data_IF_908677921840
#
_entry.id   IF_908677921840
#
_cell.length_a   1.000
_cell.length_b   1.000
_cell.length_c   1.000
_cell.angle_alpha   90.00
_cell.angle_beta   90.00
_cell.angle_gamma   90.00
#
_symmetry.space_group_name_H-M   'P 1'
#
loop_
_entity.id
_entity.type
_entity.pdbx_description
1 polymer ?
#
# COMPACT_ATOMS: atom_id res chain seq x y z
N UNK A 1 -11.80 1.81 13.82
CA UNK A 1 -11.53 2.61 14.04
C UNK A 1 -12.68 3.96 14.24
N UNK A 2 -12.90 4.87 15.41
CA UNK A 2 -13.32 5.59 15.12
C UNK A 2 -12.98 7.31 14.73
N UNK A 3 -13.59 8.30 14.55
CA UNK A 3 -12.60 9.45 14.22
C UNK A 3 -11.77 9.96 15.63
N UNK A 4 -12.21 9.63 16.96
CA UNK A 4 -11.28 10.60 18.28
C UNK A 4 -9.98 9.69 17.93
N UNK A 5 -10.13 8.34 18.20
CA UNK A 5 -8.86 7.95 17.92
C UNK A 5 -8.14 8.13 16.95
N UNK A 6 -8.42 7.85 15.54
CA UNK A 6 -8.19 8.69 14.63
C UNK A 6 -7.28 9.75 14.63
N UNK A 7 -7.84 10.77 15.08
CA UNK A 7 -7.58 12.32 15.37
C UNK A 7 -5.88 12.10 16.60
N UNK A 8 -6.08 11.08 17.88
CA UNK A 8 -4.80 10.65 18.83
C UNK A 8 -4.02 10.25 18.01
N UNK A 9 -4.27 9.34 16.97
CA UNK A 9 -3.28 9.22 16.75
C UNK A 9 -2.60 9.24 15.36
N UNK A 10 -3.05 10.00 14.82
CA UNK A 10 -2.81 11.17 13.41
C UNK A 10 -1.81 12.90 14.40
N UNK A 11 -1.39 12.66 15.70
CA UNK A 11 -0.69 13.37 16.32
C UNK A 11 0.63 13.56 16.14
N UNK A 12 1.33 12.15 16.19
CA UNK A 12 2.49 11.76 15.73
C UNK A 12 3.00 10.57 14.98
N UNK A 13 2.11 9.78 13.93
CA UNK A 13 2.05 8.98 13.03
C UNK A 13 1.64 9.91 11.71
N UNK A 14 2.38 9.35 10.60
CA UNK A 14 2.51 9.72 9.17
C UNK A 14 1.43 8.80 8.43
N UNK A 15 1.45 7.96 9.05
CA UNK A 15 0.78 6.50 8.53
C UNK A 15 -0.48 5.92 10.03
N UNK A 16 -1.47 6.49 9.29
CA UNK A 16 -2.88 5.80 10.20
C UNK A 16 -3.96 5.04 9.30
N UNK A 17 -3.72 3.74 9.47
CA UNK A 17 -4.55 2.80 8.89
C UNK A 17 -6.08 2.76 9.46
N UNK A 18 -7.08 2.96 8.76
CA UNK A 18 -8.55 3.14 8.92
C UNK A 18 -8.93 1.36 8.59
N UNK A 19 -8.95 0.82 8.82
CA UNK A 19 -9.83 -0.38 8.64
C UNK A 19 -10.92 -0.84 8.89
N UNK A 20 -11.90 -1.52 8.27
CA UNK A 20 -13.06 -2.29 8.94
C UNK A 20 -13.06 -4.08 8.33
N UNK A 21 -13.67 -4.75 9.01
CA UNK A 21 -13.70 -6.54 8.64
C UNK A 21 -15.23 -6.57 8.11
N UNK A 22 -15.10 -7.20 6.94
CA UNK A 22 -16.62 -7.25 6.51
C UNK A 22 -16.35 -8.94 5.93
N UNK A 23 -17.59 -9.78 6.07
CA UNK A 23 -17.94 -11.09 5.50
C UNK A 23 -18.01 -11.06 4.02
N UNK A 24 -17.06 -12.15 3.06
CA UNK A 24 -16.59 -12.26 2.13
C UNK A 24 -16.48 -13.60 1.70
N UNK A 25 -17.24 -14.23 2.51
CA UNK A 25 -17.29 -15.56 2.32
C UNK A 25 -17.24 -16.43 0.86
N UNK A 26 -17.87 -15.51 0.10
CA UNK A 26 -19.03 -15.75 -1.09
C UNK A 26 -17.66 -15.37 -2.13
N UNK A 27 -16.54 -14.88 -1.85
CA UNK A 27 -15.48 -14.22 -2.64
C UNK A 27 -13.78 -14.80 -2.87
N UNK A 28 -13.43 -15.29 -3.91
CA UNK A 28 -12.45 -15.71 -3.94
C UNK A 28 -11.22 -14.23 -4.28
N UNK A 29 -10.35 -14.58 -3.30
CA UNK A 29 -9.07 -13.78 -3.42
C UNK A 29 -8.97 -12.69 -4.99
N UNK A 30 -8.73 -13.75 -5.59
CA UNK A 30 -8.96 -13.28 -7.51
C UNK A 30 -10.59 -12.59 -7.71
N UNK A 31 -11.81 -13.14 -7.65
CA UNK A 31 -13.13 -12.33 -7.22
C UNK A 31 -12.90 -10.79 -7.06
N UNK A 32 -12.42 -10.93 -5.42
CA UNK A 32 -12.48 -9.49 -5.09
C UNK A 32 -11.20 -8.82 -5.93
N UNK A 33 -10.10 -9.65 -6.73
CA UNK A 33 -9.45 -8.07 -6.97
C UNK A 33 -10.05 -7.48 -7.99
N UNK A 34 -11.17 -8.44 -8.62
CA UNK A 34 -11.29 -8.41 -10.42
C UNK A 34 -12.68 -7.47 -9.63
N UNK A 35 -13.51 -7.54 -8.78
CA UNK A 35 -15.00 -6.25 -8.32
C UNK A 35 -13.69 -5.02 -8.01
N UNK A 36 -12.58 -4.85 -7.02
CA UNK A 36 -12.41 -4.12 -6.51
C UNK A 36 -11.44 -3.51 -7.56
N UNK A 37 -10.71 -3.95 -8.01
CA UNK A 37 -9.33 -3.24 -9.07
C UNK A 37 -10.22 -2.61 -10.56
N UNK A 38 -11.09 -3.34 -11.10
CA UNK A 38 -11.79 -2.74 -12.00
C UNK A 38 -11.01 -2.88 -13.02
N UNK A 39 -9.91 -3.46 -12.82
CA UNK A 39 -8.64 -3.15 -14.70
C UNK A 39 -7.99 -1.55 -14.71
N UNK A 40 -8.21 -0.89 -12.92
CA UNK A 40 -7.33 0.15 -13.58
C UNK A 40 -5.72 0.20 -13.14
N UNK A 41 -4.98 0.99 -13.44
CA UNK A 41 -3.59 1.31 -13.16
C UNK A 41 -3.45 1.10 -11.68
N UNK A 42 -2.13 0.81 -11.34
CA UNK A 42 -1.97 1.14 -9.31
C UNK A 42 -3.21 0.27 -8.70
N UNK A 43 -3.03 -1.01 -9.26
CA UNK A 43 -3.54 -2.22 -8.74
C UNK A 43 -2.70 -3.88 -8.67
N UNK A 44 -2.81 -4.58 -7.40
CA UNK A 44 -2.31 -5.36 -7.36
C UNK A 44 -2.65 -6.68 -6.56
N UNK A 45 -2.65 -7.52 -6.95
CA UNK A 45 -3.21 -9.18 -6.25
C UNK A 45 -1.77 -9.53 -5.86
N UNK A 46 -1.49 -10.10 -4.58
CA UNK A 46 -0.29 -9.98 -3.92
C UNK A 46 -0.66 -12.08 -3.23
N UNK A 47 -0.47 -13.03 -3.76
CA UNK A 47 -0.98 -14.48 -3.07
C UNK A 47 0.47 -15.16 -2.76
N UNK A 48 0.48 -16.20 -1.43
CA UNK A 48 1.65 -17.04 -1.30
C UNK A 48 0.88 -18.31 -1.50
N UNK A 49 1.38 -18.37 -2.18
CA UNK A 49 1.76 -20.58 -2.47
C UNK A 49 2.62 -20.96 -1.69
N UNK A 50 2.36 -21.67 -0.60
CA UNK A 50 3.27 -22.49 -0.21
C UNK A 50 3.27 -23.40 -0.93
N UNK A 51 4.98 -24.57 -1.19
CA UNK A 51 5.25 -25.44 -2.66
C UNK A 51 4.33 -27.12 -1.81
N UNK A 52 3.13 -26.53 -2.68
CA UNK A 52 2.41 -28.47 -2.56
C UNK A 52 1.31 -28.50 -1.76
N UNK A 53 1.04 -27.42 -0.74
CA UNK A 53 -0.27 -27.96 0.40
C UNK A 53 -1.11 -27.28 0.90
N UNK A 54 -0.70 -25.84 1.14
CA UNK A 54 -1.41 -25.00 1.38
C UNK A 54 -1.52 -23.51 0.98
N UNK A 55 -2.53 -23.17 0.78
CA UNK A 55 -2.96 -22.04 -0.06
C UNK A 55 -2.36 -20.86 1.54
N UNK A 56 -1.55 -19.85 1.40
CA UNK A 56 -1.09 -18.51 2.33
C UNK A 56 -2.64 -18.32 3.26
N UNK A 57 -2.39 -18.04 4.29
CA UNK A 57 -3.73 -17.18 5.13
C UNK A 57 -4.59 -16.44 4.45
N UNK A 58 -3.58 -15.38 3.82
CA UNK A 58 -3.77 -14.20 3.82
C UNK A 58 -3.37 -14.03 1.95
N UNK A 59 -4.37 -13.15 1.54
CA UNK A 59 -4.07 -12.12 0.20
C UNK A 59 -4.15 -11.12 0.21
N UNK A 60 -3.41 -10.44 -0.10
CA UNK A 60 -2.98 -8.64 -0.14
C UNK A 60 -3.59 -7.96 -1.40
N UNK A 61 -4.81 -7.18 -1.45
CA UNK A 61 -5.02 -6.52 -2.78
C UNK A 61 -5.10 -4.96 -2.63
N UNK A 62 -4.23 -4.38 -3.51
CA UNK A 62 -4.06 -2.95 -3.88
C UNK A 62 -5.20 -2.87 -4.95
N UNK A 63 -5.73 -1.45 -4.56
CA UNK A 63 -7.51 -1.03 -5.18
C UNK A 63 -7.12 0.03 -6.32
N UNK A 64 -6.19 0.76 -5.36
CA UNK A 64 -5.58 2.30 -6.41
C UNK A 64 -4.90 2.79 -5.41
N UNK A 65 -3.19 2.47 -6.18
CA UNK A 65 -2.23 3.07 -5.40
C UNK A 65 -2.03 4.79 -5.72
N UNK A 66 -2.75 6.04 -4.69
CA UNK A 66 -2.27 6.92 -5.63
C UNK A 66 -0.67 7.82 -6.35
N UNK A 67 0.26 6.73 -5.50
CA UNK A 67 1.41 7.28 -6.21
C UNK A 67 2.38 6.00 -6.45
N UNK A 68 3.08 6.04 -7.06
CA UNK A 68 4.21 5.03 -7.65
C UNK A 68 5.52 5.61 -7.66
N UNK A 69 6.75 5.72 -6.71
CA UNK A 69 7.51 5.48 -7.22
C UNK A 69 8.46 4.24 -7.91
N UNK A 70 9.16 5.53 -8.77
CA UNK A 70 10.34 4.19 -10.45
C UNK A 70 11.29 5.35 -10.63
N UNK A 71 11.79 4.60 -11.29
CA UNK A 71 12.89 5.12 -11.54
C UNK A 71 12.95 5.73 -13.37
N UNK A 72 13.22 6.57 -13.80
CA UNK A 72 13.39 7.17 -15.08
C UNK A 72 14.06 7.73 -15.64
N UNK A 73 15.41 7.31 -16.24
CA UNK A 73 16.49 8.24 -16.98
C UNK A 73 17.43 8.26 -16.03
N UNK A 74 17.66 7.16 -14.76
CA UNK A 74 18.51 7.03 -13.92
C UNK A 74 18.04 7.52 -12.69
N UNK A 75 17.23 8.49 -12.66
CA UNK A 75 16.57 9.12 -11.78
C UNK A 75 15.36 8.52 -10.54
N UNK A 76 15.00 8.88 -9.52
CA UNK A 76 13.82 8.83 -8.98
C UNK A 76 12.19 9.41 -9.46
N UNK A 77 11.61 9.11 -10.05
CA UNK A 77 9.94 9.29 -11.00
C UNK A 77 9.37 8.81 -10.07
N UNK A 78 8.11 9.78 -9.86
CA UNK A 78 6.79 9.27 -9.48
C UNK A 78 5.56 9.57 -10.39
N UNK A 79 4.99 8.16 -10.42
CA UNK A 79 3.63 8.49 -10.64
C UNK A 79 2.63 9.28 -9.73
N UNK A 80 1.59 9.64 -10.32
CA UNK A 80 0.72 10.11 -9.22
C UNK A 80 1.12 11.96 -8.43
N UNK A 81 0.54 11.22 -6.94
CA UNK A 81 0.39 12.36 -5.88
C UNK A 81 1.45 11.77 -4.77
N UNK A 82 2.77 12.25 -4.85
CA UNK A 82 4.01 11.87 -4.14
C UNK A 82 3.28 12.14 -2.70
N UNK A 83 3.63 11.31 -2.10
CA UNK A 83 3.32 12.27 -0.10
C UNK A 83 4.17 13.26 -0.01
N UNK A 84 3.71 14.14 1.21
CA UNK A 84 4.60 15.54 1.02
C UNK A 84 5.67 15.02 1.91
N UNK A 85 6.67 15.95 1.33
CA UNK A 85 8.05 15.81 2.48
C UNK A 85 9.08 14.46 2.02
N UNK A 86 8.87 14.05 0.94
CA UNK A 86 9.71 12.88 0.29
C UNK A 86 10.24 13.32 -0.85
N UNK A 87 11.77 13.07 -1.11
CA UNK A 87 12.44 13.05 -2.63
C UNK A 87 11.55 12.60 -3.64
N UNK A 88 11.72 13.32 -4.98
CA UNK A 88 10.73 13.61 -5.78
C UNK A 88 12.00 13.75 -7.01
N UNK A 89 13.24 13.45 -7.20
CA UNK A 89 14.36 13.32 -8.06
C UNK A 89 15.35 13.15 -7.02
N UNK A 90 16.60 12.57 -8.15
CA UNK A 90 18.08 12.13 -7.31
C UNK A 90 17.74 10.36 -7.50
N UNK A 91 18.48 10.09 -6.76
CA UNK A 91 18.96 8.57 -7.17
C UNK A 91 17.93 7.74 -6.24
N UNK A 92 17.17 6.61 -6.95
CA UNK A 92 16.10 6.17 -7.00
C UNK A 92 16.16 5.33 -5.54
N UNK A 93 16.92 4.99 -5.08
CA UNK A 93 17.23 4.17 -3.81
C UNK A 93 17.64 4.86 -2.43
N UNK A 94 18.21 6.13 -2.52
CA UNK A 94 18.01 6.81 -1.44
C UNK A 94 16.62 7.33 -1.79
N UNK A 95 16.04 8.29 -2.22
CA UNK A 95 14.23 8.36 -2.53
C UNK A 95 13.18 7.29 -1.80
N UNK A 96 13.74 6.04 -1.89
CA UNK A 96 13.02 4.74 -1.35
C UNK A 96 13.05 4.70 -0.23
N UNK A 97 14.33 4.64 0.43
CA UNK A 97 14.95 4.84 1.96
C UNK A 97 14.28 5.99 2.30
N UNK A 98 14.74 7.13 2.03
CA UNK A 98 14.09 8.76 2.77
C UNK A 98 12.34 8.24 2.71
N UNK A 99 11.70 8.10 1.77
CA UNK A 99 10.53 7.57 1.67
C UNK A 99 9.98 6.51 3.06
N UNK A 100 10.38 5.44 2.76
CA UNK A 100 10.30 4.45 3.97
C UNK A 100 10.78 5.37 5.49
N UNK A 101 11.38 5.71 5.76
CA UNK A 101 11.89 6.16 6.95
C UNK A 101 11.08 7.29 7.56
N UNK A 102 10.63 8.29 6.26
CA UNK A 102 9.42 9.49 6.25
C UNK A 102 8.43 8.89 6.74
N UNK A 103 7.85 7.90 6.42
CA UNK A 103 6.51 7.19 6.57
C UNK A 103 6.33 5.66 7.64
N UNK A 104 7.61 5.81 8.11
CA UNK A 104 7.67 4.93 9.42
C UNK A 104 6.61 5.27 10.44
N UNK A 105 6.18 4.21 10.83
CA UNK A 105 5.12 4.49 11.57
C UNK A 105 5.25 3.22 12.69
N UNK A 106 5.59 2.94 13.80
CA UNK A 106 6.01 1.87 15.05
C UNK A 106 5.26 1.43 15.07
N UNK A 107 5.47 -0.26 15.01
CA UNK A 107 4.38 -1.07 15.90
C UNK A 107 4.09 -0.62 16.99
N UNK A 108 2.14 -0.60 17.06
CA UNK A 108 1.92 -0.86 18.54
C UNK A 108 1.97 -2.17 18.94
#
# INVERSE_FOLDING_TARGET
>A
MDLDTFRKLAVDRRVVPVSRRLLADGDTPVGLYRKLAAERTGTFLLESAENGRTWSRYSFIGVRSDATLTARDGAAHWLGTPPVGVPVDGDPLDALRATVETLHTPAT
#
